data_IF_315094753913
#
_entry.id   IF_315094753913
#
_cell.length_a   1.000
_cell.length_b   1.000
_cell.length_c   1.000
_cell.angle_alpha   90.00
_cell.angle_beta   90.00
_cell.angle_gamma   90.00
#
_symmetry.space_group_name_H-M   'P 1'
#
loop_
_entity.id
_entity.type
_entity.pdbx_description
1 polymer ?
#
# COMPACT_ATOMS: atom_id res chain seq x y z
N UNK A 1 7.73 10.88 17.48
CA UNK A 1 7.07 11.46 17.37
C UNK A 1 7.60 13.17 17.79
N UNK A 2 8.22 13.90 16.74
CA UNK A 2 8.45 15.43 17.55
C UNK A 2 7.09 15.90 17.70
N UNK A 3 6.62 17.59 18.16
CA UNK A 3 5.67 18.44 18.05
C UNK A 3 5.70 18.77 17.04
N UNK A 4 6.58 19.51 16.10
CA UNK A 4 5.77 19.55 14.61
C UNK A 4 5.11 18.39 13.95
N UNK A 5 5.63 16.67 14.28
CA UNK A 5 4.87 15.67 13.19
C UNK A 5 3.79 15.40 14.32
N UNK A 6 4.02 15.79 15.27
CA UNK A 6 2.26 15.94 16.11
C UNK A 6 0.89 16.90 15.70
N UNK A 7 1.54 17.75 15.73
CA UNK A 7 0.78 19.05 14.92
C UNK A 7 0.26 18.71 13.16
N UNK A 8 1.47 18.20 12.93
CA UNK A 8 0.96 18.00 11.02
C UNK A 8 0.50 16.60 11.18
N UNK A 9 0.30 15.98 11.91
CA UNK A 9 -0.85 14.90 12.26
C UNK A 9 -1.99 15.27 12.68
N UNK A 10 -2.25 16.01 13.29
CA UNK A 10 -3.55 16.65 14.13
C UNK A 10 -4.13 17.54 13.05
N UNK A 11 -3.35 17.98 12.42
CA UNK A 11 -3.83 19.19 11.08
C UNK A 11 -4.30 18.45 10.05
N UNK A 12 -3.64 17.51 9.51
CA UNK A 12 -4.32 16.75 8.12
C UNK A 12 -4.49 15.63 8.38
N UNK A 13 -3.71 14.80 9.25
CA UNK A 13 -3.91 12.94 9.28
C UNK A 13 -6.01 12.63 9.28
N UNK A 14 -6.60 13.62 9.38
CA UNK A 14 -7.82 13.41 8.93
C UNK A 14 -8.47 12.99 7.51
N UNK A 15 -7.94 13.56 6.69
CA UNK A 15 -7.81 13.46 5.16
C UNK A 15 -7.71 12.17 4.62
N UNK A 16 -6.04 11.67 4.79
CA UNK A 16 -5.75 10.68 4.05
C UNK A 16 -3.98 10.50 4.98
N UNK A 17 -4.35 8.97 5.56
CA UNK A 17 -3.19 8.48 6.43
C UNK A 17 -2.59 6.99 5.01
N UNK A 18 -1.46 7.50 5.03
CA UNK A 18 -0.76 5.74 4.49
C UNK A 18 0.29 5.21 5.66
N UNK A 19 0.42 4.10 5.03
CA UNK A 19 1.27 3.43 6.41
C UNK A 19 1.68 2.43 5.14
N UNK A 20 2.89 2.18 5.74
CA UNK A 20 3.57 1.19 4.85
C UNK A 20 4.93 0.59 5.73
N UNK A 21 5.68 -0.47 4.78
CA UNK A 21 6.70 -1.22 6.08
C UNK A 21 7.78 -1.55 5.07
N UNK A 22 9.07 -1.67 5.56
CA UNK A 22 9.95 -2.33 4.78
C UNK A 22 9.74 -3.57 4.40
N UNK A 23 9.84 -4.19 3.10
CA UNK A 23 9.63 -5.48 2.82
C UNK A 23 10.98 -6.21 3.01
N UNK A 24 11.24 -7.34 4.17
CA UNK A 24 12.27 -8.09 4.45
C UNK A 24 13.05 -7.56 5.79
N UNK A 25 13.37 -8.34 6.32
CA UNK A 25 13.88 -8.28 7.34
C UNK A 25 15.07 -6.67 7.11
N UNK A 26 15.05 -6.22 7.99
CA UNK A 26 16.80 -5.12 7.63
C UNK A 26 17.61 -6.18 7.99
N UNK A 27 19.01 -5.53 8.08
CA UNK A 27 20.42 -6.94 7.98
C UNK A 27 20.67 -7.15 9.59
N UNK A 28 19.79 -6.23 10.55
CA UNK A 28 19.43 -6.95 11.87
C UNK A 28 18.53 -6.91 12.87
N UNK A 29 17.27 -8.28 11.49
CA UNK A 29 16.40 -8.02 11.92
C UNK A 29 14.79 -7.32 12.39
N UNK A 30 15.29 -6.18 11.82
CA UNK A 30 13.66 -5.51 12.22
C UNK A 30 13.39 -4.97 10.66
N UNK A 31 11.66 -4.50 11.30
CA UNK A 31 11.11 -3.49 10.50
C UNK A 31 10.75 -2.42 10.05
N UNK A 32 10.53 -1.40 10.05
CA UNK A 32 10.47 -0.06 9.77
C UNK A 32 8.96 0.08 9.50
N UNK A 33 8.56 0.65 10.11
CA UNK A 33 6.79 1.17 9.66
C UNK A 33 6.71 2.36 9.88
N UNK A 34 5.97 3.03 8.64
CA UNK A 34 5.81 4.93 8.25
C UNK A 34 4.34 4.30 8.65
N UNK A 35 4.00 5.51 9.05
CA UNK A 35 2.79 6.47 9.18
C UNK A 35 3.10 7.69 8.56
N UNK A 36 2.26 8.00 7.19
CA UNK A 36 2.52 9.24 6.50
C UNK A 36 0.98 10.27 6.20
N UNK A 37 0.87 11.07 6.74
CA UNK A 37 -0.55 11.99 5.82
C UNK A 37 -0.04 12.50 4.41
N UNK A 38 -1.00 13.15 3.88
CA UNK A 38 -1.32 14.15 2.71
C UNK A 38 -1.66 15.56 3.93
N UNK A 39 -0.37 16.01 3.38
CA UNK A 39 -1.12 17.54 3.21
C UNK A 39 -1.88 18.41 2.07
N UNK A 40 -2.39 19.51 2.20
CA UNK A 40 -2.74 20.35 1.82
C UNK A 40 -2.97 20.48 0.04
N UNK A 41 -0.71 20.32 0.08
CA UNK A 41 -0.20 20.17 -1.14
C UNK A 41 -0.29 19.07 -1.62
N UNK A 42 -0.87 17.61 -1.23
CA UNK A 42 -0.78 16.67 -1.69
C UNK A 42 0.54 16.60 -1.85
N UNK A 43 1.36 16.44 -0.44
CA UNK A 43 2.75 15.70 -0.57
C UNK A 43 2.59 15.11 0.49
N UNK A 44 3.78 13.88 0.80
CA UNK A 44 3.43 12.87 1.63
C UNK A 44 4.70 13.61 2.47
N UNK A 45 4.03 13.23 3.80
CA UNK A 45 4.82 14.02 5.49
C UNK A 45 4.96 12.67 6.09
N UNK A 46 5.78 12.12 6.90
CA UNK A 46 5.92 11.21 7.71
C UNK A 46 5.83 11.34 9.22
N UNK A 47 5.17 11.04 9.92
CA UNK A 47 4.85 11.64 11.19
C UNK A 47 5.08 10.62 11.87
N UNK A 48 4.78 9.41 11.89
CA UNK A 48 5.46 8.65 12.92
C UNK A 48 6.32 7.12 12.10
N UNK A 49 7.10 6.89 12.80
CA UNK A 49 8.37 5.47 12.70
C UNK A 49 8.26 4.59 13.99
N UNK A 50 8.39 3.09 13.52
CA UNK A 50 7.94 2.49 14.42
C UNK A 50 8.92 1.14 13.25
N UNK A 51 9.59 0.76 14.51
CA UNK A 51 10.81 -0.28 14.33
C UNK A 51 10.57 -1.56 15.27
N UNK A 52 9.86 -3.12 14.83
CA UNK A 52 9.88 -3.85 15.49
C UNK A 52 10.23 -5.15 14.66
N UNK A 53 10.66 -6.09 15.58
CA UNK A 53 11.46 -7.26 15.12
C UNK A 53 10.26 -8.46 14.42
N UNK A 54 8.74 -7.51 14.82
CA UNK A 54 7.55 -8.59 14.32
C UNK A 54 6.44 -8.01 13.40
N UNK A 55 6.19 -8.48 12.56
CA UNK A 55 5.32 -7.79 11.67
C UNK A 55 3.82 -8.90 12.02
N UNK A 56 2.77 -8.53 12.77
CA UNK A 56 1.93 -8.92 12.72
C UNK A 56 0.84 -7.68 13.28
N UNK A 57 -0.51 -8.02 13.41
CA UNK A 57 -1.85 -7.42 13.66
C UNK A 57 -1.35 -7.20 15.12
N UNK A 58 -0.91 -7.99 16.57
CA UNK A 58 -0.93 -7.33 17.60
C UNK A 58 0.04 -6.34 18.12
N UNK A 59 1.39 -6.55 17.04
CA UNK A 59 2.02 -5.35 17.23
C UNK A 59 1.76 -4.28 16.28
N UNK A 60 0.74 -4.29 15.89
CA UNK A 60 0.49 -2.58 14.45
C UNK A 60 -0.73 -2.68 15.82
N UNK A 61 -1.37 -3.14 16.78
CA UNK A 61 -1.89 -2.44 17.69
C UNK A 61 -1.80 -1.93 18.65
N UNK A 62 -0.52 -2.43 19.04
CA UNK A 62 0.41 -2.11 19.86
C UNK A 62 0.72 -0.28 19.59
N UNK A 63 1.54 -0.43 18.24
CA UNK A 63 1.67 0.77 17.73
C UNK A 63 0.87 1.82 17.05
N UNK A 64 -0.94 1.80 17.09
CA UNK A 64 -1.60 2.43 16.99
C UNK A 64 -2.41 3.19 18.26
N UNK A 65 -2.19 2.37 19.51
CA UNK A 65 -2.42 2.30 21.05
C UNK A 65 -1.89 3.62 21.18
N UNK A 66 -0.39 2.92 21.13
CA UNK A 66 0.75 4.58 21.26
C UNK A 66 0.54 5.89 20.91
N UNK A 67 0.02 6.00 19.60
CA UNK A 67 -0.38 6.54 18.78
C UNK A 67 -1.92 7.23 19.31
N UNK A 68 -2.87 6.48 19.76
CA UNK A 68 -4.03 7.18 20.03
C UNK A 68 -3.56 7.95 21.33
N UNK A 69 -3.15 7.27 22.55
CA UNK A 69 -2.36 7.98 24.14
C UNK A 69 -1.79 9.07 23.58
N UNK A 70 -0.82 9.07 22.71
CA UNK A 70 -0.10 10.43 22.10
C UNK A 70 -0.92 11.36 21.78
N UNK A 71 -2.02 11.22 21.11
CA UNK A 71 -3.16 12.42 20.70
C UNK A 71 -4.15 12.37 21.40
N UNK A 72 -4.05 11.68 22.58
CA UNK A 72 -5.41 11.63 24.03
C UNK A 72 -6.67 11.67 23.44
N UNK A 73 -7.38 13.27 23.34
CA UNK A 73 -9.04 13.47 23.14
C UNK A 73 -8.60 13.52 21.84
N UNK A 74 -8.08 13.73 20.85
CA UNK A 74 -8.09 13.79 19.69
C UNK A 74 -7.93 12.70 18.96
N UNK A 75 -9.61 12.24 18.27
CA UNK A 75 -9.81 11.54 17.65
C UNK A 75 -9.14 11.30 15.76
N UNK A 76 -8.41 10.37 15.84
CA UNK A 76 -7.68 10.30 14.50
C UNK A 76 -9.03 9.18 13.28
N UNK A 77 -9.95 10.04 12.63
CA UNK A 77 -10.58 9.70 11.61
C UNK A 77 -10.11 9.96 10.71
N UNK A 78 -9.43 9.20 9.82
CA UNK A 78 -9.10 9.37 8.43
C UNK A 78 -10.38 9.35 7.05
N UNK A 79 -10.59 10.09 6.41
CA UNK A 79 -11.64 9.68 5.28
C UNK A 79 -10.89 8.31 4.15
N UNK A 80 -9.73 8.69 4.15
CA UNK A 80 -8.56 7.19 3.49
C UNK A 80 -7.58 7.01 4.17
N UNK A 81 -7.79 5.27 4.04
CA UNK A 81 -6.45 4.76 4.59
C UNK A 81 -5.22 3.77 3.24
N UNK A 82 -4.54 4.21 3.23
CA UNK A 82 -3.97 4.00 2.50
C UNK A 82 -2.65 3.12 2.87
N UNK A 83 -2.93 1.63 2.73
CA UNK A 83 -2.16 0.38 3.20
C UNK A 83 -1.72 -0.02 2.41
N UNK A 84 -0.83 -1.57 2.06
CA UNK A 84 -0.01 -2.17 1.77
C UNK A 84 -1.85 -3.20 1.23
N UNK A 85 -1.79 -4.58 0.76
CA UNK A 85 -2.36 -5.31 0.32
C UNK A 85 -2.96 -6.39 1.67
N UNK A 86 -1.90 -6.36 2.71
CA UNK A 86 -2.34 -7.31 3.72
C UNK A 86 -3.12 -6.83 4.56
N UNK A 87 -4.11 -7.15 5.37
CA UNK A 87 -4.80 -7.57 6.04
C UNK A 87 -3.78 -6.74 7.77
N UNK A 88 -2.97 -6.40 8.02
CA UNK A 88 -2.68 -6.45 9.30
C UNK A 88 -2.57 -5.25 9.71
N UNK A 89 -2.11 -3.91 8.81
CA UNK A 89 -2.52 -2.67 9.20
C UNK A 89 -3.90 -2.53 9.47
N UNK A 90 -4.72 -2.97 8.32
CA UNK A 90 -6.50 -2.71 8.49
C UNK A 90 -7.06 -2.68 9.46
N UNK A 91 -6.64 -4.17 9.94
CA UNK A 91 -7.41 -4.81 11.01
C UNK A 91 -7.01 -4.48 12.68
N UNK A 92 -5.37 -4.07 12.50
CA UNK A 92 -5.16 -4.06 13.99
C UNK A 92 -5.75 -2.21 13.59
N UNK A 93 -6.12 -1.41 12.93
CA UNK A 93 -6.37 0.05 12.90
C UNK A 93 -7.77 -0.06 13.33
N UNK A 94 -8.70 -0.98 12.24
CA UNK A 94 -10.23 -1.00 12.97
C UNK A 94 -10.60 -0.75 14.13
N UNK A 95 -9.82 -2.61 15.01
CA UNK A 95 -10.18 -1.99 16.35
C UNK A 95 -9.11 -1.37 17.71
N UNK A 96 -8.29 -0.56 16.92
CA UNK A 96 -7.98 0.30 17.76
C UNK A 96 -8.87 2.00 17.13
N UNK A 97 -8.96 2.24 16.62
CA UNK A 97 -8.71 3.59 15.98
C UNK A 97 -10.29 3.69 15.40
N UNK A 98 -11.03 2.51 14.67
CA UNK A 98 -12.50 2.29 13.94
C UNK A 98 -12.27 2.05 12.77
N UNK A 99 -13.73 2.13 12.05
CA UNK A 99 -13.81 1.98 10.56
C UNK A 99 -13.32 2.91 10.05
N UNK A 100 -12.32 2.60 8.77
CA UNK A 100 -12.09 3.88 7.95
C UNK A 100 -13.57 3.78 6.93
N UNK A 101 -14.00 5.20 5.54
CA UNK A 101 -14.84 5.16 5.08
C UNK A 101 -14.34 4.34 3.27
N UNK A 102 -12.81 5.01 3.11
CA UNK A 102 -12.41 3.97 2.15
C UNK A 102 -10.91 3.73 2.35
N UNK A 103 -11.10 2.13 2.53
CA UNK A 103 -9.34 1.73 2.74
C UNK A 103 -8.65 0.98 1.00
N UNK A 104 -8.01 2.13 0.56
CA UNK A 104 -7.22 2.30 -0.81
C UNK A 104 -5.56 0.95 -0.77
N UNK A 105 -5.10 -0.03 -1.77
CA UNK A 105 -4.12 -0.43 -1.57
C UNK A 105 -2.99 0.49 -2.43
N UNK A 106 -1.78 0.37 -1.87
CA UNK A 106 -0.48 1.43 -2.68
C UNK A 106 -0.64 0.20 -4.08
N UNK A 107 -0.56 1.06 -5.10
CA UNK A 107 -0.76 0.83 -6.08
C UNK A 107 0.96 -0.31 -6.96
N UNK A 108 2.00 0.40 -6.23
CA UNK A 108 3.20 -0.59 -6.15
C UNK A 108 2.97 -1.85 -5.98
N UNK A 109 2.11 -2.24 -4.40
CA UNK A 109 2.05 -3.67 -4.12
C UNK A 109 1.37 -4.67 -5.14
N UNK A 110 0.05 -3.64 -5.59
CA UNK A 110 -0.91 -4.32 -6.57
C UNK A 110 -0.34 -4.73 -7.64
N UNK A 111 0.79 -3.87 -8.77
CA UNK A 111 1.57 -4.15 -9.83
C UNK A 111 2.56 -4.80 -9.54
N UNK A 112 3.23 -5.42 -8.63
CA UNK A 112 4.21 -5.95 -7.99
C UNK A 112 3.40 -7.69 -7.77
N UNK A 113 2.63 -7.30 -7.38
CA UNK A 113 1.81 -8.99 -7.25
C UNK A 113 1.27 -9.45 -8.46
N UNK A 114 0.77 -8.20 -8.77
CA UNK A 114 0.48 -9.18 -10.71
C UNK A 114 1.89 -9.38 -11.37
N UNK A 115 2.51 -8.80 -11.16
CA UNK A 115 3.59 -9.21 -11.98
C UNK A 115 4.39 -10.91 -11.04
N UNK A 116 4.21 -11.03 -9.84
CA UNK A 116 4.92 -11.95 -8.96
C UNK A 116 3.72 -13.43 -9.93
N UNK A 117 2.39 -12.77 -10.09
CA UNK A 117 1.70 -14.02 -10.36
C UNK A 117 1.64 -14.40 -11.89
N UNK A 118 1.76 -13.42 -12.87
CA UNK A 118 2.12 -13.41 -14.15
C UNK A 118 2.89 -14.42 -14.59
N UNK A 119 4.44 -13.76 -13.85
CA UNK A 119 5.77 -15.03 -14.26
C UNK A 119 5.50 -16.03 -13.70
N UNK A 120 4.47 -16.08 -12.58
CA UNK A 120 4.38 -17.86 -12.11
C UNK A 120 3.26 -18.60 -12.81
N UNK A 121 1.99 -18.15 -13.59
CA UNK A 121 1.22 -18.92 -14.01
C UNK A 121 0.81 -18.34 -15.55
N UNK A 122 1.65 -17.65 -15.93
CA UNK A 122 1.85 -17.58 -17.36
C UNK A 122 3.04 -17.70 -17.99
N UNK A 123 3.16 -18.68 -18.92
CA UNK A 123 4.71 -19.17 -19.39
C UNK A 123 5.26 -18.54 -20.82
N UNK A 124 4.20 -17.94 -21.57
CA UNK A 124 4.68 -17.31 -22.78
C UNK A 124 4.55 -16.17 -22.32
N UNK A 125 5.89 -15.25 -22.57
CA UNK A 125 6.62 -13.88 -21.73
C UNK A 125 5.56 -13.01 -22.99
N UNK A 126 5.36 -13.22 -24.19
CA UNK A 126 4.59 -12.58 -24.88
C UNK A 126 3.16 -12.40 -24.41
N UNK A 127 2.28 -13.61 -23.60
CA UNK A 127 1.19 -13.46 -23.35
C UNK A 127 1.14 -12.30 -21.80
N UNK A 128 2.06 -13.25 -21.03
CA UNK A 128 2.71 -12.03 -19.83
C UNK A 128 2.20 -10.67 -20.04
N UNK A 129 3.12 -10.34 -20.88
CA UNK A 129 3.39 -8.57 -21.67
C UNK A 129 1.77 -8.43 -21.82
N UNK A 130 1.07 -9.17 -22.67
CA UNK A 130 0.06 -8.47 -22.94
C UNK A 130 -1.07 -8.65 -22.05
N UNK A 131 -1.04 -9.45 -21.59
CA UNK A 131 -2.14 -9.59 -19.98
C UNK A 131 -1.86 -8.48 -18.94
N UNK A 132 -0.10 -8.63 -18.85
CA UNK A 132 -0.01 -6.55 -17.99
C UNK A 132 -0.30 -5.52 -18.80
N UNK A 133 -0.63 -5.75 -19.87
CA UNK A 133 -1.18 -4.18 -20.34
C UNK A 133 -2.74 -3.66 -20.07
N UNK A 134 -3.31 -5.08 -20.73
CA UNK A 134 -4.26 -5.26 -20.34
C UNK A 134 -4.81 -4.39 -18.51
N UNK A 135 -3.96 -4.83 -17.36
CA UNK A 135 -4.28 -4.66 -16.39
C UNK A 135 -3.57 -3.43 -15.83
N UNK A 136 -3.20 -3.01 -16.85
CA UNK A 136 -2.35 -1.63 -16.48
C UNK A 136 -3.42 -0.42 -16.81
N UNK A 137 -3.87 -0.47 -17.80
CA UNK A 137 -5.23 -0.11 -18.62
C UNK A 137 -6.59 0.01 -17.64
N UNK A 138 -6.56 -1.53 -16.51
CA UNK A 138 -7.75 -1.53 -15.86
C UNK A 138 -7.50 -0.53 -14.44
N UNK A 139 -5.99 -0.30 -14.41
CA UNK A 139 -5.92 0.08 -12.99
C UNK A 139 -5.96 1.69 -13.15
N UNK A 140 -5.35 1.85 -14.19
CA UNK A 140 -5.34 3.44 -14.69
C UNK A 140 -6.75 4.70 -15.45
N UNK A 141 -7.73 3.31 -15.62
CA UNK A 141 -9.10 3.74 -15.85
C UNK A 141 -9.96 4.87 -15.00
N UNK A 142 -9.71 5.73 -15.73
CA UNK A 142 -10.03 6.78 -14.89
C UNK A 142 -11.39 7.45 -15.15
N UNK A 143 -12.59 6.83 -15.87
CA UNK A 143 -14.11 6.83 -15.40
C UNK A 143 -14.25 5.55 -14.77
N UNK A 144 -15.53 5.95 -13.52
CA UNK A 144 -15.84 4.85 -13.01
C UNK A 144 -16.83 3.20 -14.05
N UNK A 145 -17.47 4.18 -15.07
CA UNK A 145 -19.06 3.84 -15.68
C UNK A 145 -17.90 2.49 -16.82
N UNK A 146 -16.88 3.38 -17.48
CA UNK A 146 -16.05 2.34 -17.98
C UNK A 146 -15.15 1.65 -17.57
N UNK A 147 -14.41 1.73 -16.43
CA UNK A 147 -13.86 0.59 -15.65
C UNK A 147 -14.64 -0.47 -15.18
N UNK A 148 -15.84 -0.10 -14.87
CA UNK A 148 -17.32 -1.32 -14.41
C UNK A 148 -17.46 -2.11 -15.51
N UNK A 149 -17.92 -1.55 -16.65
CA UNK A 149 -17.53 -2.23 -18.57
C UNK A 149 -16.32 -2.95 -18.83
N UNK A 150 -15.32 -2.27 -18.67
CA UNK A 150 -14.15 -2.90 -19.08
C UNK A 150 -13.43 -3.90 -18.56
N UNK A 151 -13.65 -3.98 -16.67
CA UNK A 151 -13.34 -4.96 -16.13
C UNK A 151 -13.95 -6.58 -16.60
N UNK A 152 -15.01 -6.65 -16.71
CA UNK A 152 -15.60 -7.76 -17.17
C UNK A 152 -15.22 -8.06 -18.55
N UNK A 153 -15.06 -7.38 -19.47
CA UNK A 153 -14.79 -7.52 -21.25
C UNK A 153 -13.28 -8.54 -21.15
N UNK A 154 -12.37 -7.38 -20.21
CA UNK A 154 -10.91 -7.86 -20.37
C UNK A 154 -11.15 -9.18 -19.32
N UNK A 155 -11.84 -9.40 -18.49
CA UNK A 155 -11.33 -10.66 -17.55
C UNK A 155 -11.97 -11.67 -18.87
N UNK A 156 -13.30 -11.82 -19.22
CA UNK A 156 -14.07 -13.05 -20.28
C UNK A 156 -12.67 -13.15 -21.55
N UNK A 157 -12.52 -11.96 -22.08
CA UNK A 157 -11.27 -12.10 -23.11
C UNK A 157 -10.18 -12.82 -22.82
N UNK A 158 -9.40 -12.63 -21.37
CA UNK A 158 -8.52 -13.35 -21.00
C UNK A 158 -8.83 -14.63 -21.04
N UNK A 159 -9.78 -15.00 -20.54
CA UNK A 159 -10.43 -16.43 -19.85
C UNK A 159 -10.66 -17.60 -21.43
N UNK A 160 -10.60 -16.58 -22.49
CA UNK A 160 -10.72 -17.77 -23.69
C UNK A 160 -9.71 -18.21 -23.55
N UNK A 161 -8.19 -17.72 -23.61
CA UNK A 161 -6.57 -18.49 -23.89
C UNK A 161 -6.87 -19.55 -22.36
N UNK A 162 -6.35 -20.74 -22.87
CA UNK A 162 -6.55 -21.69 -21.55
C UNK A 162 -4.92 -21.50 -21.15
N UNK A 163 -4.04 -20.82 -21.51
CA UNK A 163 -2.84 -20.25 -21.08
C UNK A 163 -2.93 -19.43 -19.99
N UNK A 164 -4.27 -18.74 -20.07
CA UNK A 164 -4.27 -17.84 -18.82
C UNK A 164 -5.37 -18.13 -18.08
N UNK A 165 -5.96 -19.21 -17.69
CA UNK A 165 -6.77 -19.86 -16.96
C UNK A 165 -6.42 -19.51 -15.25
N UNK A 166 -5.16 -19.95 -15.06
CA UNK A 166 -4.93 -19.90 -13.90
C UNK A 166 -4.49 -18.13 -13.30
N UNK A 167 -4.05 -17.81 -14.17
CA UNK A 167 -3.63 -16.27 -13.69
C UNK A 167 -5.56 -15.66 -13.67
N UNK A 168 -6.26 -15.99 -14.57
CA UNK A 168 -7.84 -15.03 -14.44
C UNK A 168 -8.73 -15.57 -13.62
N UNK A 169 -8.27 -17.33 -12.85
CA UNK A 169 -9.12 -17.89 -11.45
C UNK A 169 -8.41 -16.65 -10.37
N UNK A 170 -6.80 -17.15 -10.28
CA UNK A 170 -6.12 -16.13 -9.61
C UNK A 170 -6.68 -14.55 -9.18
N UNK A 171 -6.42 -13.84 -10.28
CA UNK A 171 -7.52 -12.54 -10.23
C UNK A 171 -8.92 -12.18 -9.97
N UNK A 172 -9.39 -12.89 -10.25
CA UNK A 172 -10.54 -12.64 -9.83
C UNK A 172 -11.40 -13.15 -8.73
N UNK A 173 -10.43 -14.38 -8.11
CA UNK A 173 -10.63 -14.68 -6.18
C UNK A 173 -10.03 -13.17 -5.90
N UNK A 174 -8.67 -12.66 -5.90
CA UNK A 174 -7.95 -11.71 -5.13
C UNK A 174 -8.58 -10.48 -5.68
N UNK A 175 -9.25 -9.85 -6.73
CA UNK A 175 -8.78 -8.40 -6.79
C UNK A 175 -10.36 -7.82 -7.40
N UNK A 176 -11.21 -9.00 -7.65
CA UNK A 176 -12.79 -8.31 -7.70
C UNK A 176 -13.45 -7.90 -6.68
N UNK A 177 -13.48 -8.21 -5.87
CA UNK A 177 -14.04 -7.89 -4.51
C UNK A 177 -13.70 -6.64 -3.97
N UNK A 178 -12.19 -6.32 -3.95
CA UNK A 178 -12.06 -5.45 -3.45
C UNK A 178 -11.31 -4.33 -4.62
N UNK A 179 -12.01 -4.34 -5.94
CA UNK A 179 -11.66 -3.43 -7.03
C UNK A 179 -11.87 -1.70 -7.06
N UNK A 180 -12.58 -1.24 -5.84
CA UNK A 180 -12.54 0.72 -5.30
C UNK A 180 -11.37 0.10 -4.43
N UNK A 181 -10.14 -0.69 -4.07
CA UNK A 181 -9.34 -0.56 -3.30
C UNK A 181 -8.01 0.01 -4.01
N UNK A 182 -8.31 -0.61 -5.88
CA UNK A 182 -6.77 -0.65 -6.22
C UNK A 182 -7.47 0.58 -7.11
N UNK A 183 -8.29 0.63 -7.95
CA UNK A 183 -8.68 0.93 -9.41
C UNK A 183 -8.63 2.77 -9.34
N UNK A 184 -7.46 3.13 -9.96
CA UNK A 184 -7.53 4.81 -10.10
C UNK A 184 -9.19 5.67 -10.42
N UNK A 185 -10.02 4.84 -11.06
CA UNK A 185 -11.39 5.64 -11.02
C UNK A 185 -12.20 6.28 -9.69
N UNK A 186 -12.00 5.19 -8.47
CA UNK A 186 -11.93 4.91 -7.23
C UNK A 186 -10.97 6.17 -6.13
N UNK A 187 -9.86 6.21 -6.22
CA UNK A 187 -8.92 7.51 -6.18
C UNK A 187 -8.88 8.96 -6.52
N UNK A 188 -9.73 9.13 -7.25
CA UNK A 188 -9.81 10.58 -7.57
C UNK A 188 -9.84 11.58 -6.80
N UNK A 189 -10.84 11.35 -5.58
CA UNK A 189 -11.07 12.36 -4.71
C UNK A 189 -10.16 12.49 -3.50
N UNK A 190 -9.37 11.55 -3.45
CA UNK A 190 -8.59 11.28 -2.39
C UNK A 190 -7.34 12.21 -2.88
N UNK A 191 -6.93 12.89 -3.95
CA UNK A 191 -6.05 13.38 -4.51
C UNK A 191 -4.51 12.89 -4.09
N UNK A 192 -4.13 11.72 -4.31
CA UNK A 192 -3.43 10.15 -4.70
C UNK A 192 -2.79 10.41 -5.79
N UNK A 193 -1.85 11.21 -6.33
CA UNK A 193 -0.88 10.86 -7.49
C UNK A 193 -0.37 9.21 -7.38
N UNK A 194 -0.91 8.45 -8.16
CA UNK A 194 -0.42 7.01 -7.75
C UNK A 194 1.20 6.22 -7.43
N UNK A 195 1.76 7.21 -7.87
CA UNK A 195 2.88 6.97 -8.54
C UNK A 195 4.73 7.51 -7.86
N UNK A 196 4.66 8.46 -6.76
CA UNK A 196 5.91 9.24 -6.39
C UNK A 196 6.61 9.04 -5.16
N UNK A 197 5.92 9.05 -4.12
CA UNK A 197 6.60 9.58 -3.06
C UNK A 197 6.70 8.59 -2.14
N UNK A 198 5.80 7.30 -2.20
CA UNK A 198 5.80 6.08 -0.88
C UNK A 198 6.97 5.63 -1.49
N UNK A 199 7.51 5.31 -2.77
CA UNK A 199 8.21 4.44 -3.23
C UNK A 199 9.74 5.23 -3.25
N UNK A 200 10.16 6.68 -3.27
CA UNK A 200 10.95 7.23 -2.96
C UNK A 200 11.59 7.11 -1.89
N UNK A 201 10.78 7.42 -1.07
CA UNK A 201 10.75 7.23 0.45
C UNK A 201 11.42 5.75 1.30
N UNK A 202 10.81 5.07 1.05
CA UNK A 202 11.06 3.36 1.33
C UNK A 202 12.30 3.45 0.74
N UNK A 203 12.67 3.88 -0.83
CA UNK A 203 14.11 3.72 -1.81
C UNK A 203 15.01 4.09 -1.10
N UNK A 204 14.97 5.79 -0.55
CA UNK A 204 15.95 6.03 -0.15
C UNK A 204 16.47 5.58 1.71
N UNK A 205 15.24 5.50 2.42
CA UNK A 205 15.83 4.66 3.51
C UNK A 205 15.87 3.40 3.34
N UNK A 206 15.95 2.94 2.47
CA UNK A 206 16.34 1.23 2.57
C UNK A 206 17.80 1.73 1.80
N UNK A 207 18.11 2.90 0.89
CA UNK A 207 19.04 3.17 0.45
C UNK A 207 20.44 3.29 1.38
N UNK A 208 19.90 4.36 2.44
CA UNK A 208 20.50 4.92 3.98
C UNK A 208 21.03 4.09 4.61
N UNK A 209 19.79 3.18 5.24
CA UNK A 209 20.03 2.52 6.58
C UNK A 209 20.12 1.14 6.09
N UNK A 210 19.64 0.35 4.48
CA UNK A 210 19.57 -0.97 4.58
C UNK A 210 21.25 -1.28 3.71
N UNK A 211 20.90 -0.59 2.98
CA UNK A 211 21.92 -0.97 1.85
C UNK A 211 23.73 -0.24 2.27
N UNK A 212 23.49 0.30 3.15
CA UNK A 212 25.24 1.10 3.46
C UNK A 212 25.41 0.13 5.08
N UNK A 213 25.96 -0.81 4.71
CA UNK A 213 27.23 -1.23 5.60
C UNK A 213 28.05 -0.69 6.27
N UNK A 214 28.00 -0.56 7.46
CA UNK A 214 29.32 0.26 8.32
C UNK A 214 30.54 -0.55 7.41
N UNK A 215 31.80 0.59 6.75
CA UNK A 215 32.66 0.27 6.59
C UNK A 215 32.80 0.85 8.24
N UNK A 216 33.60 -0.02 8.97
CA UNK A 216 34.45 0.10 9.91
C UNK A 216 33.59 -0.31 11.27
N UNK A 217 33.57 -1.92 11.07
CA UNK A 217 33.68 -2.34 11.90
C UNK A 217 34.50 -3.50 12.87
N UNK A 218 35.61 -3.12 12.04
CA UNK A 218 36.65 -3.85 12.64
C UNK A 218 37.14 -3.77 14.18
N UNK A 219 37.18 -4.84 14.70
CA UNK A 219 36.96 -5.31 16.51
C UNK A 219 38.41 -5.34 16.58
N UNK A 220 38.54 -4.57 18.05
CA UNK A 220 39.74 -5.14 18.40
C UNK A 220 40.34 -6.09 18.26
#
# INVERSE_FOLDING_TARGET
>A
MNDGQLETLKEYGNDCLCIDSTHGLMAYGFQLTTLMILDDLRQRFPTIFALSNRYDTSVMKVIFKTIKNILGEEKLSPRVFLTDMDDTFYNAWCEVMGKVPLRLFCAWHVVRAWKKNLNAKIKSMEKQYSTYKILRTLLEESDKNAFEKMLPTCLNGLDTDPDLHDFVSYFKEHYIKNRKSWAYCYRQHAGININMSLERMHGTLKYIYIFKRPENASVG
#
